data_IF_084835641339
#
_entry.id   IF_084835641339
#
_cell.length_a   1.000
_cell.length_b   1.000
_cell.length_c   1.000
_cell.angle_alpha   90.00
_cell.angle_beta   90.00
_cell.angle_gamma   90.00
#
_symmetry.space_group_name_H-M   'P 1'
#
loop_
_entity.id
_entity.type
_entity.pdbx_description
1 polymer ?
#
# COMPACT_ATOMS: atom_id res chain seq x y z
N UNK A 1 4.59 -6.88 -6.31
CA UNK A 1 3.25 -7.49 -5.86
C UNK A 1 2.44 -7.94 -6.50
N UNK A 2 1.18 -9.08 -6.47
CA UNK A 2 0.42 -9.27 -7.19
C UNK A 2 -1.47 -9.00 -6.49
N UNK A 3 -2.49 -8.23 -7.23
CA UNK A 3 -2.88 -8.35 -6.96
C UNK A 3 -4.05 -9.69 -6.63
N UNK A 4 -4.64 -9.64 -5.35
CA UNK A 4 -4.82 -11.23 -4.83
C UNK A 4 -6.31 -11.76 -5.63
N UNK A 5 -7.16 -11.04 -6.29
CA UNK A 5 -7.90 -11.05 -7.33
C UNK A 5 -7.51 -12.32 -8.83
N UNK A 6 -6.43 -11.39 -8.82
CA UNK A 6 -5.50 -12.15 -10.66
C UNK A 6 -4.79 -12.96 -9.58
N UNK A 7 -4.16 -12.93 -8.89
CA UNK A 7 -3.14 -14.15 -8.28
C UNK A 7 -4.12 -15.22 -7.92
N UNK A 8 -5.20 -15.75 -7.75
CA UNK A 8 -6.38 -16.42 -6.96
C UNK A 8 -6.29 -17.24 -8.74
N UNK A 9 -6.44 -16.70 -9.31
CA UNK A 9 -6.69 -16.90 -11.15
C UNK A 9 -5.30 -17.90 -11.74
N UNK A 10 -4.39 -17.90 -11.30
CA UNK A 10 -3.14 -18.22 -11.59
C UNK A 10 -3.10 -19.36 -11.32
N UNK A 11 -3.62 -20.16 -10.41
CA UNK A 11 -3.00 -21.36 -9.87
C UNK A 11 -1.51 -21.84 -9.13
N UNK A 12 -1.07 -20.39 -9.49
CA UNK A 12 0.82 -20.55 -9.12
C UNK A 12 1.02 -20.13 -8.11
N UNK A 13 2.62 -20.62 -7.29
CA UNK A 13 3.14 -20.13 -5.91
C UNK A 13 3.39 -19.10 -6.53
N UNK A 14 3.79 -17.72 -5.81
CA UNK A 14 4.72 -16.44 -5.55
C UNK A 14 6.22 -16.60 -5.71
N UNK A 15 6.37 -17.84 -5.26
CA UNK A 15 7.93 -17.56 -5.39
C UNK A 15 8.14 -18.68 -6.60
N UNK A 16 7.46 -19.21 -7.42
CA UNK A 16 7.55 -19.56 -8.97
C UNK A 16 7.66 -18.63 -9.35
N UNK A 17 6.82 -17.67 -9.46
CA UNK A 17 6.34 -16.03 -9.98
C UNK A 17 7.79 -15.65 -9.82
N UNK A 18 8.26 -15.02 -8.28
CA UNK A 18 9.40 -14.71 -8.04
C UNK A 18 10.60 -15.53 -8.53
N UNK A 19 11.07 -16.38 -9.14
CA UNK A 19 11.99 -16.89 -10.14
C UNK A 19 11.97 -16.89 -10.88
N UNK A 20 10.81 -16.48 -11.91
CA UNK A 20 10.49 -16.40 -13.43
C UNK A 20 11.17 -14.93 -13.56
N UNK A 21 11.05 -13.56 -12.72
CA UNK A 21 11.10 -12.67 -13.03
C UNK A 21 12.68 -12.49 -12.66
N UNK A 22 13.00 -13.08 -11.55
CA UNK A 22 14.93 -13.33 -11.44
C UNK A 22 15.59 -13.91 -12.83
N UNK A 23 14.70 -14.39 -13.33
CA UNK A 23 15.30 -15.35 -14.47
C UNK A 23 15.31 -14.35 -15.87
N UNK A 24 14.27 -13.08 -15.75
CA UNK A 24 14.00 -12.52 -17.11
C UNK A 24 15.87 -12.09 -17.70
N UNK A 25 15.81 -11.92 -18.83
CA UNK A 25 17.56 -11.52 -18.82
C UNK A 25 17.51 -10.10 -18.37
N UNK A 26 16.94 -9.33 -18.25
CA UNK A 26 17.36 -7.80 -17.89
C UNK A 26 17.49 -7.25 -16.30
N UNK A 27 16.96 -8.47 -15.56
CA UNK A 27 17.14 -9.02 -14.43
C UNK A 27 17.95 -9.77 -13.98
N UNK A 28 18.63 -10.65 -14.60
CA UNK A 28 19.13 -11.30 -14.28
C UNK A 28 21.12 -11.11 -14.39
N UNK A 29 21.05 -10.42 -15.78
CA UNK A 29 22.40 -9.18 -15.57
C UNK A 29 22.53 -8.30 -14.38
N UNK A 30 21.64 -7.94 -13.77
CA UNK A 30 21.91 -7.06 -12.66
C UNK A 30 21.69 -8.29 -11.55
N UNK A 31 21.88 -9.12 -11.32
CA UNK A 31 21.62 -9.92 -10.27
C UNK A 31 23.19 -10.24 -9.40
N UNK A 32 23.93 -10.91 -8.77
CA UNK A 32 25.24 -10.95 -8.82
C UNK A 32 25.14 -12.36 -9.50
N UNK A 33 26.51 -13.05 -9.88
CA UNK A 33 26.78 -14.46 -10.26
C UNK A 33 26.90 -15.42 -9.03
N UNK A 34 26.18 -16.15 -9.29
CA UNK A 34 26.54 -16.79 -8.17
C UNK A 34 25.48 -16.92 -6.86
N UNK A 35 24.67 -15.65 -7.06
CA UNK A 35 23.88 -15.37 -5.82
C UNK A 35 22.57 -16.28 -5.37
N UNK A 36 22.59 -16.62 -4.11
CA UNK A 36 21.03 -17.01 -3.84
C UNK A 36 20.51 -16.34 -2.75
N UNK A 37 19.40 -16.72 -3.28
CA UNK A 37 18.14 -15.87 -2.76
C UNK A 37 18.45 -16.79 -0.79
N UNK A 38 18.30 -15.82 -0.02
CA UNK A 38 17.59 -16.29 1.68
C UNK A 38 16.05 -15.25 2.37
N UNK A 39 16.02 -15.76 3.08
CA UNK A 39 14.93 -15.47 3.86
C UNK A 39 13.73 -14.83 2.52
N UNK A 40 13.73 -15.66 1.80
CA UNK A 40 12.00 -15.18 0.81
C UNK A 40 10.88 -15.35 1.71
N UNK A 41 9.85 -14.47 2.04
CA UNK A 41 8.73 -14.14 2.91
C UNK A 41 8.05 -13.59 1.79
N UNK A 42 6.64 -14.17 1.86
CA UNK A 42 5.66 -13.60 1.01
C UNK A 42 4.50 -13.29 1.91
N UNK A 43 3.99 -11.74 2.00
CA UNK A 43 3.04 -11.34 2.76
C UNK A 43 1.54 -10.90 2.12
N UNK A 44 0.80 -11.30 2.67
CA UNK A 44 -0.51 -9.88 1.88
C UNK A 44 -0.41 -8.66 2.63
N UNK A 45 -0.52 -7.68 1.37
CA UNK A 45 -0.86 -6.77 2.07
C UNK A 45 -2.60 -5.88 2.01
N UNK A 46 -3.04 -5.65 2.73
CA UNK A 46 -4.36 -4.96 3.03
C UNK A 46 -4.26 -3.62 2.74
N UNK A 47 -5.11 -3.38 1.47
CA UNK A 47 -5.30 -2.23 1.03
C UNK A 47 -6.68 -1.03 1.80
N UNK A 48 -6.33 -0.20 2.26
CA UNK A 48 -7.38 0.38 3.37
C UNK A 48 -8.21 1.09 2.28
N UNK A 49 -8.58 1.02 0.88
CA UNK A 49 -9.23 1.59 0.29
C UNK A 49 -10.65 0.98 -0.24
N UNK A 50 -11.08 0.30 1.07
CA UNK A 50 -11.96 -0.28 1.21
C UNK A 50 -13.21 0.99 2.14
N UNK A 51 -14.66 0.98 1.28
CA UNK A 51 -15.31 2.05 1.63
C UNK A 51 -16.31 1.49 3.21
N UNK A 52 -16.37 2.31 4.03
CA UNK A 52 -16.85 1.42 5.32
C UNK A 52 -16.04 0.92 6.32
N UNK A 53 -15.03 1.06 6.17
CA UNK A 53 -13.84 0.44 7.32
C UNK A 53 -13.82 1.41 8.41
N UNK A 54 -14.48 0.29 9.62
CA UNK A 54 -14.14 1.20 10.87
C UNK A 54 -12.61 1.13 11.05
N UNK A 55 -11.97 2.07 12.15
CA UNK A 55 -11.00 1.54 12.98
C UNK A 55 -10.71 2.31 14.51
N UNK A 56 -12.14 2.76 14.81
CA UNK A 56 -12.42 2.45 16.32
C UNK A 56 -13.60 1.57 16.61
N UNK A 57 -13.36 0.92 17.69
CA UNK A 57 -14.30 0.41 18.61
C UNK A 57 -14.10 0.42 20.09
N UNK A 58 -15.30 0.00 21.17
CA UNK A 58 -15.56 0.13 22.19
C UNK A 58 -14.36 0.10 22.49
N UNK A 59 -13.19 0.27 23.16
CA UNK A 59 -11.74 0.09 24.31
C UNK A 59 -10.71 -0.26 22.87
N UNK A 60 -10.58 0.24 22.05
CA UNK A 60 -9.86 0.02 21.12
C UNK A 60 -9.62 0.38 19.49
N UNK A 61 -8.71 0.52 19.46
CA UNK A 61 -8.34 1.48 18.08
C UNK A 61 -7.17 0.56 17.09
N UNK A 62 -7.57 0.43 16.05
CA UNK A 62 -6.58 -0.35 14.98
C UNK A 62 -5.63 0.60 14.29
N UNK A 63 -4.49 0.05 14.09
CA UNK A 63 -3.28 1.34 13.86
C UNK A 63 -2.72 0.34 11.91
N UNK A 64 -2.39 1.39 11.74
CA UNK A 64 -1.48 0.82 10.09
C UNK A 64 -2.11 -0.14 9.46
N UNK A 65 -1.02 -1.95 9.12
CA UNK A 65 -1.86 -2.47 8.12
C UNK A 65 -2.92 -3.46 8.55
N UNK A 66 -3.66 -3.18 9.87
CA UNK A 66 -4.52 -4.06 10.89
C UNK A 66 -5.73 -2.74 10.91
N UNK A 67 -5.22 -1.64 10.41
CA UNK A 67 -6.96 -0.34 9.80
C UNK A 67 -6.32 -0.28 8.27
N UNK A 68 -5.94 -1.19 7.78
CA UNK A 68 -5.44 -1.16 5.96
C UNK A 68 -4.80 -0.22 5.44
N UNK A 69 -4.01 0.64 6.24
CA UNK A 69 -3.24 2.14 6.12
C UNK A 69 -2.08 1.90 4.81
N UNK A 70 -2.48 0.71 4.31
CA UNK A 70 -1.27 0.83 2.65
C UNK A 70 -1.87 1.32 1.69
N UNK A 71 -0.82 1.98 0.88
CA UNK A 71 -1.17 2.59 -0.38
C UNK A 71 -0.97 1.34 -1.52
N UNK A 72 -2.06 1.66 -2.21
CA UNK A 72 -2.51 0.39 -3.19
C UNK A 72 -1.39 0.54 -3.81
N UNK A 73 -0.74 1.56 -4.83
CA UNK A 73 0.27 1.33 -5.69
C UNK A 73 1.43 1.59 -5.45
N UNK A 74 2.16 2.01 -4.24
CA UNK A 74 3.56 1.67 -3.83
C UNK A 74 3.34 0.49 -3.09
N UNK A 75 2.44 -0.12 -2.70
CA UNK A 75 2.51 -1.03 -1.25
C UNK A 75 2.92 -0.49 0.27
N UNK A 76 3.21 0.28 0.11
CA UNK A 76 3.95 1.02 1.27
C UNK A 76 3.00 1.48 2.64
N UNK A 77 3.49 1.09 3.44
CA UNK A 77 2.40 1.22 5.13
C UNK A 77 3.01 1.43 6.09
N UNK A 78 4.39 1.70 6.15
CA UNK A 78 4.84 2.54 7.29
C UNK A 78 4.78 3.66 7.37
N UNK A 79 4.62 4.36 6.51
CA UNK A 79 4.72 6.27 6.60
C UNK A 79 3.05 6.08 7.38
N UNK A 80 2.38 5.48 6.42
CA UNK A 80 0.71 5.69 7.12
C UNK A 80 0.21 4.98 8.55
N UNK A 81 1.39 3.92 8.68
CA UNK A 81 1.86 3.18 10.08
C UNK A 81 1.90 4.15 10.82
N UNK A 82 2.90 4.98 10.94
CA UNK A 82 3.02 6.11 11.70
C UNK A 82 2.16 6.77 12.38
N UNK A 83 1.99 7.56 11.10
CA UNK A 83 0.81 8.75 10.75
C UNK A 83 -0.84 8.34 11.93
N UNK A 84 -1.17 7.20 11.58
CA UNK A 84 -2.36 6.41 12.30
C UNK A 84 -1.96 5.85 13.96
N UNK A 85 -0.71 5.54 14.11
CA UNK A 85 0.07 5.31 15.33
C UNK A 85 -0.67 6.53 15.92
N UNK A 86 0.27 7.44 15.78
CA UNK A 86 0.40 9.04 16.59
C UNK A 86 -1.30 9.24 16.71
N UNK A 87 -2.36 9.94 15.94
CA UNK A 87 -3.35 9.43 16.05
C UNK A 87 -4.37 8.94 16.54
N UNK A 88 -3.54 7.86 16.92
CA UNK A 88 -4.47 6.80 17.52
C UNK A 88 -4.21 7.43 19.17
N UNK A 89 -2.61 7.20 19.75
CA UNK A 89 -1.88 7.75 20.83
C UNK A 89 -2.59 8.59 21.45
N UNK A 90 -3.15 10.15 20.63
CA UNK A 90 -3.46 10.71 20.79
C UNK A 90 -4.64 10.85 21.38
N UNK A 91 -5.78 10.35 20.65
CA UNK A 91 -7.11 9.79 20.68
C UNK A 91 -7.27 8.91 22.59
N UNK A 92 -6.36 7.77 22.19
CA UNK A 92 -6.02 7.23 23.52
C UNK A 92 -6.15 7.81 24.64
N UNK A 93 -4.95 8.81 24.93
CA UNK A 93 -4.57 9.72 25.44
C UNK A 93 -5.89 10.64 26.10
N UNK A 94 -6.45 11.24 25.13
CA UNK A 94 -7.88 12.07 25.54
C UNK A 94 -8.91 10.78 26.09
N UNK A 95 -9.14 10.03 25.58
CA UNK A 95 -10.08 8.96 25.90
C UNK A 95 -9.32 8.82 27.68
N UNK A 96 -8.64 8.24 27.99
CA UNK A 96 -7.89 7.59 28.71
C UNK A 96 -8.15 8.94 30.18
N UNK A 97 -8.03 10.05 29.83
CA UNK A 97 -8.34 11.44 30.80
C UNK A 97 -9.47 11.91 30.87
N UNK A 98 -10.23 11.53 29.91
CA UNK A 98 -11.73 11.95 29.97
C UNK A 98 -12.78 10.35 30.59
N UNK A 99 -11.55 9.56 31.43
CA UNK A 99 -11.98 8.14 31.44
C UNK A 99 -13.34 7.31 31.01
N UNK A 100 -13.26 6.94 29.50
CA UNK A 100 -14.10 6.95 29.21
C UNK A 100 -13.52 6.42 27.60
N UNK A 101 -13.17 4.79 27.29
CA UNK A 101 -12.91 4.86 26.48
C UNK A 101 -14.53 3.98 25.04
N UNK A 102 -15.03 5.05 25.35
CA UNK A 102 -16.39 3.95 24.74
C UNK A 102 -16.24 4.45 23.25
N UNK A 103 -17.01 3.88 22.01
CA UNK A 103 -16.95 3.99 20.55
C UNK A 103 -17.14 5.57 20.76
N UNK A 104 -18.08 6.60 21.14
CA UNK A 104 -18.77 7.03 21.29
C UNK A 104 -17.59 8.81 21.25
N UNK A 105 -16.36 7.97 22.41
CA UNK A 105 -15.34 9.28 22.34
C UNK A 105 -14.47 8.46 21.12
N UNK A 106 -13.94 7.36 21.04
CA UNK A 106 -12.71 7.18 20.31
C UNK A 106 -13.38 7.33 18.72
N UNK A 107 -14.34 7.28 18.32
CA UNK A 107 -15.17 7.68 17.10
C UNK A 107 -14.23 8.59 16.19
N UNK A 108 -13.68 10.01 17.10
CA UNK A 108 -12.59 10.76 16.63
C UNK A 108 -11.98 10.82 15.80
N UNK A 109 -11.33 9.16 16.22
CA UNK A 109 -9.97 8.73 15.24
C UNK A 109 -10.37 8.54 13.77
N UNK A 110 -11.35 7.85 13.63
CA UNK A 110 -11.88 7.94 12.43
C UNK A 110 -11.86 8.74 11.78
N UNK A 111 -12.78 9.89 11.98
CA UNK A 111 -12.37 11.47 11.37
C UNK A 111 -11.09 12.14 11.25
N UNK A 112 -10.04 11.42 12.27
CA UNK A 112 -8.73 12.27 12.37
C UNK A 112 -7.97 11.05 11.03
N UNK A 113 -8.21 9.74 10.53
CA UNK A 113 -7.73 9.34 9.58
C UNK A 113 -7.94 9.69 8.77
N UNK A 114 -9.50 9.86 8.60
CA UNK A 114 -10.13 10.25 7.46
C UNK A 114 -9.64 11.64 6.89
N UNK A 115 -8.88 12.36 7.87
CA UNK A 115 -8.77 14.07 6.92
C UNK A 115 -7.40 13.79 6.57
N UNK A 116 -6.56 12.85 7.47
CA UNK A 116 -4.93 12.86 7.41
C UNK A 116 -4.70 11.84 6.08
N UNK A 117 -5.11 10.71 6.23
CA UNK A 117 -4.84 9.86 5.19
C UNK A 117 -5.59 9.11 3.84
N UNK A 118 -6.96 9.78 4.24
CA UNK A 118 -7.66 9.46 3.41
C UNK A 118 -7.50 10.21 1.71
N UNK A 119 -7.21 11.06 1.48
CA UNK A 119 -7.18 12.32 0.02
C UNK A 119 -5.60 11.16 -0.64
N UNK A 120 -4.53 10.57 0.32
CA UNK A 120 -3.38 10.17 -0.38
C UNK A 120 -4.29 8.53 -1.09
N UNK A 121 -4.54 8.22 0.17
CA UNK A 121 -4.68 6.36 -0.20
C UNK A 121 -6.19 6.59 -1.45
N UNK A 122 -7.20 7.25 -1.50
CA UNK A 122 -8.32 7.40 -2.73
C UNK A 122 -8.04 7.72 -3.42
N UNK A 123 -6.59 8.67 -4.31
CA UNK A 123 -6.16 9.30 -5.03
C UNK A 123 -5.19 8.22 -5.67
N UNK A 124 -4.18 7.04 -4.77
CA UNK A 124 -3.71 6.23 -5.24
C UNK A 124 -4.62 5.03 -5.21
N UNK A 125 -5.58 4.19 -5.08
CA UNK A 125 -6.63 3.96 -5.30
C UNK A 125 -6.95 4.12 -6.29
N UNK A 126 -7.76 5.28 -6.73
CA UNK A 126 -7.73 5.25 -8.24
C UNK A 126 -6.63 5.49 -9.33
N UNK A 127 -5.98 5.77 -9.26
CA UNK A 127 -5.09 5.66 -10.16
C UNK A 127 -4.60 4.24 -10.06
N UNK A 128 -4.15 2.78 -9.23
CA UNK A 128 -4.26 1.61 -9.70
C UNK A 128 -5.29 1.38 -10.44
N UNK A 129 -6.53 1.53 -10.37
CA UNK A 129 -7.48 1.32 -10.92
C UNK A 129 -7.87 1.31 -11.99
N UNK A 130 -6.69 2.54 -12.93
CA UNK A 130 -6.92 3.45 -14.41
C UNK A 130 -5.58 2.76 -14.65
N UNK A 131 -4.68 2.53 -13.82
CA UNK A 131 -3.13 2.18 -14.54
C UNK A 131 -3.44 0.17 -15.40
N UNK A 132 -4.16 -0.47 -14.08
CA UNK A 132 -4.43 -1.51 -14.52
C UNK A 132 -5.90 -1.73 -15.41
N UNK A 133 -6.48 -0.79 -15.44
CA UNK A 133 -7.40 -0.96 -16.59
C UNK A 133 -6.92 -0.57 -17.88
N UNK A 134 -6.14 -0.05 -18.46
CA UNK A 134 -5.30 0.28 -19.45
C UNK A 134 -3.91 0.14 -19.86
N UNK A 135 -3.56 -1.29 -19.57
CA UNK A 135 -1.89 -1.85 -19.67
C UNK A 135 -1.38 -1.00 -21.21
N UNK A 136 -2.25 -1.12 -22.08
CA UNK A 136 -1.18 -0.80 -23.40
C UNK A 136 -1.20 0.50 -23.08
N UNK A 137 -2.13 1.69 -22.66
CA UNK A 137 -1.73 2.77 -23.07
C UNK A 137 -0.60 3.17 -21.70
N UNK A 138 -0.77 2.56 -20.79
CA UNK A 138 1.01 2.69 -19.87
C UNK A 138 2.03 2.46 -21.02
N UNK A 139 1.93 1.09 -21.16
CA UNK A 139 3.13 0.55 -22.32
C UNK A 139 3.34 1.69 -23.20
N UNK A 140 2.45 2.50 -23.86
CA UNK A 140 2.42 3.51 -25.12
C UNK A 140 3.47 4.61 -24.26
N UNK A 141 2.73 4.94 -22.82
CA UNK A 141 3.39 6.44 -22.29
C UNK A 141 4.85 5.82 -22.12
N UNK A 142 5.18 4.66 -21.42
CA UNK A 142 6.64 4.16 -21.01
C UNK A 142 7.64 4.44 -22.25
N UNK A 143 6.93 3.89 -23.39
CA UNK A 143 7.81 3.65 -24.83
C UNK A 143 8.27 5.09 -24.83
N UNK A 144 7.06 5.83 -24.87
CA UNK A 144 7.23 7.34 -25.66
C UNK A 144 8.18 8.37 -24.59
N UNK A 145 7.89 7.94 -22.68
CA UNK A 145 8.54 8.73 -21.75
C UNK A 145 10.28 8.33 -21.86
N UNK A 146 10.42 7.03 -22.14
CA UNK A 146 11.94 6.80 -22.34
C UNK A 146 12.57 7.56 -22.94
N UNK A 147 12.04 8.10 -24.63
CA UNK A 147 12.50 8.64 -25.27
C UNK A 147 13.09 10.49 -24.81
N UNK A 148 12.23 10.63 -23.42
CA UNK A 148 12.21 12.36 -22.91
C UNK A 148 12.91 12.23 -21.23
N UNK A 149 14.15 12.15 -21.30
CA UNK A 149 14.84 12.23 -19.47
C UNK A 149 14.21 13.14 -18.92
N UNK A 150 13.05 13.87 -19.22
CA UNK A 150 12.45 14.93 -18.57
C UNK A 150 10.90 14.33 -17.25
N UNK A 151 10.46 13.83 -18.67
CA UNK A 151 9.51 12.68 -17.96
C UNK A 151 9.67 11.68 -16.89
N UNK A 152 10.70 11.03 -16.99
CA UNK A 152 11.14 9.95 -16.17
C UNK A 152 11.69 10.61 -15.29
N UNK A 153 12.95 11.39 -14.61
CA UNK A 153 13.04 12.33 -13.49
C UNK A 153 11.36 13.18 -12.79
N UNK A 154 10.71 13.40 -13.39
CA UNK A 154 9.52 13.54 -13.06
C UNK A 154 8.57 13.06 -12.11
N UNK A 155 8.39 11.93 -12.71
CA UNK A 155 7.29 10.75 -12.28
C UNK A 155 8.32 9.96 -11.27
N UNK A 156 10.12 10.03 -11.02
CA UNK A 156 10.29 9.59 -9.86
C UNK A 156 10.85 10.69 -8.96
N UNK A 157 10.54 11.93 -9.02
CA UNK A 157 10.27 13.08 -8.25
C UNK A 157 9.05 12.83 -7.00
N UNK A 158 7.88 12.19 -7.87
CA UNK A 158 6.65 12.56 -7.27
C UNK A 158 5.83 11.32 -6.71
N UNK A 159 6.47 10.31 -6.76
CA UNK A 159 6.23 8.89 -6.34
C UNK A 159 7.13 8.91 -5.02
#
# INVERSE_FOLDING_TARGET
>A
GMRLDQFRQTKRKLEDMLHDFLAMPEIKKRLLNGGKLHDVATWQLNFGSQEGLRFAFDGGLLVGDAAGFINPITGGGIHNGMISAELAAKTAHEALTAGSTALSQLKIYEQRCRQELWPGLHRSYTYQRILMRFPALIDFLIKRGRDNSQLAKIFLTKL
#
